data_IF_717280550679
#
_entry.id   IF_717280550679
#
_cell.length_a   1.000
_cell.length_b   1.000
_cell.length_c   1.000
_cell.angle_alpha   90.00
_cell.angle_beta   90.00
_cell.angle_gamma   90.00
#
_symmetry.space_group_name_H-M   'P 1'
#
loop_
_entity.id
_entity.type
_entity.pdbx_description
1 polymer ?
#
# COMPACT_ATOMS: atom_id res chain seq x y z
N UNK A 1 -23.57 15.60 -21.27
CA UNK A 1 -23.99 15.53 -19.93
C UNK A 1 -22.57 15.30 -19.07
N UNK A 2 -22.39 15.91 -17.78
CA UNK A 2 -21.51 15.51 -17.13
C UNK A 2 -22.40 14.42 -16.16
N UNK A 3 -21.50 13.26 -15.53
CA UNK A 3 -22.61 12.55 -14.63
C UNK A 3 -22.22 13.13 -13.31
N UNK A 4 -23.37 13.51 -12.77
CA UNK A 4 -24.13 13.56 -11.38
C UNK A 4 -23.37 12.37 -10.37
N UNK A 5 -22.78 12.78 -9.71
CA UNK A 5 -22.18 12.09 -8.51
C UNK A 5 -23.61 11.55 -8.14
N UNK A 6 -23.71 10.44 -8.08
CA UNK A 6 -24.80 9.30 -6.97
C UNK A 6 -23.61 9.66 -5.75
N UNK A 7 -24.59 9.94 -5.06
CA UNK A 7 -24.70 9.42 -3.62
C UNK A 7 -23.85 8.18 -3.19
N UNK A 8 -22.44 7.67 -2.70
CA UNK A 8 -22.46 6.17 -2.59
C UNK A 8 -22.76 5.89 -1.06
N UNK A 9 -23.97 5.21 -1.00
CA UNK A 9 -24.04 5.01 0.12
C UNK A 9 -23.23 4.06 1.06
N UNK A 10 -22.92 4.20 1.74
CA UNK A 10 -21.91 3.67 2.66
C UNK A 10 -22.36 2.30 3.33
N UNK A 11 -21.62 1.23 2.35
CA UNK A 11 -21.97 -0.22 2.56
C UNK A 11 -21.21 -0.68 3.19
N UNK A 12 -21.20 -1.10 4.35
CA UNK A 12 -20.39 -1.46 5.71
C UNK A 12 -20.01 -2.92 5.24
N UNK A 13 -18.64 -3.17 5.21
CA UNK A 13 -18.04 -4.16 5.12
C UNK A 13 -17.80 -5.12 5.58
N UNK A 14 -18.27 -5.92 5.69
CA UNK A 14 -18.38 -7.65 6.74
C UNK A 14 -16.91 -8.01 7.31
N UNK A 15 -16.39 -7.80 8.37
CA UNK A 15 -15.54 -8.60 9.05
C UNK A 15 -15.16 -9.94 8.62
N UNK A 16 -14.84 -10.47 7.48
CA UNK A 16 -14.03 -11.86 7.22
C UNK A 16 -12.68 -11.97 8.31
N UNK A 17 -12.70 -13.06 9.22
CA UNK A 17 -11.71 -13.25 10.05
C UNK A 17 -10.88 -14.38 9.37
N UNK A 18 -9.51 -12.92 8.95
CA UNK A 18 -8.25 -13.04 8.32
C UNK A 18 -6.97 -11.79 8.14
N UNK A 19 -6.29 -12.08 9.17
CA UNK A 19 -5.67 -10.85 9.99
C UNK A 19 -6.28 -9.71 9.23
N UNK A 20 -6.91 -9.21 10.44
CA UNK A 20 -8.21 -7.84 10.54
C UNK A 20 -6.90 -6.78 9.38
N UNK A 21 -6.90 -6.60 8.07
CA UNK A 21 -6.80 -5.66 7.03
C UNK A 21 -7.74 -4.88 7.21
N UNK A 22 -8.33 -3.35 7.49
CA UNK A 22 -9.23 -2.80 7.07
C UNK A 22 -8.79 -2.02 6.22
N UNK A 23 -9.76 -2.12 4.92
CA UNK A 23 -9.64 -1.36 3.50
C UNK A 23 -10.43 -0.15 3.68
N UNK A 24 -10.48 0.97 3.07
CA UNK A 24 -11.42 1.81 3.25
C UNK A 24 -11.16 2.25 1.42
N UNK A 25 -12.33 2.47 0.49
CA UNK A 25 -12.36 2.82 -0.68
C UNK A 25 -13.25 3.73 -1.38
N UNK A 26 -12.25 5.22 -1.53
CA UNK A 26 -12.81 6.11 -1.51
C UNK A 26 -13.10 6.69 -3.20
N UNK A 27 -14.77 6.97 -3.75
CA UNK A 27 -14.56 7.98 -5.01
C UNK A 27 -14.23 8.97 -4.65
N UNK A 28 -12.92 9.63 -5.26
CA UNK A 28 -13.01 11.15 -5.31
C UNK A 28 -13.60 11.71 -6.77
N UNK A 29 -13.41 11.43 -7.78
CA UNK A 29 -13.94 11.97 -9.04
C UNK A 29 -13.98 10.65 -9.75
N UNK A 30 -14.81 11.04 -11.01
CA UNK A 30 -14.83 10.15 -12.21
C UNK A 30 -14.14 8.74 -12.58
N UNK A 31 -12.82 9.15 -12.31
CA UNK A 31 -11.43 8.14 -12.24
C UNK A 31 -10.45 8.29 -11.55
N UNK A 32 -10.91 9.35 -9.95
CA UNK A 32 -10.00 9.08 -9.09
C UNK A 32 -10.72 8.14 -7.90
N UNK A 33 -9.59 7.39 -7.35
CA UNK A 33 -10.00 6.36 -6.63
C UNK A 33 -9.06 7.15 -5.67
N UNK A 34 -9.31 6.73 -4.03
CA UNK A 34 -8.14 6.59 -3.15
C UNK A 34 -8.76 5.23 -2.36
N UNK A 35 -7.47 4.76 -1.84
CA UNK A 35 -7.45 3.27 -1.19
C UNK A 35 -6.71 3.67 -0.10
N UNK A 36 -7.63 3.28 1.02
CA UNK A 36 -6.79 3.38 2.52
C UNK A 36 -6.73 2.50 3.18
N UNK A 37 -5.39 1.55 3.61
CA UNK A 37 -5.51 0.00 4.29
C UNK A 37 -4.58 0.57 5.80
N UNK A 38 -5.18 0.08 6.65
CA UNK A 38 -5.03 -0.19 8.16
C UNK A 38 -4.31 -1.59 8.62
N UNK A 39 -3.26 -1.66 9.10
CA UNK A 39 -2.50 -2.96 9.48
C UNK A 39 -2.48 -3.00 10.77
N UNK A 40 -2.40 -3.94 11.97
CA UNK A 40 -2.37 -3.66 12.79
C UNK A 40 -0.76 -4.89 12.85
N UNK A 41 0.02 -4.35 13.33
CA UNK A 41 1.59 -5.40 13.69
C UNK A 41 2.17 -5.42 14.87
N UNK A 42 2.63 -6.47 15.72
CA UNK A 42 2.59 -6.74 16.87
C UNK A 42 4.35 -6.12 16.96
N UNK A 43 4.68 -5.33 16.75
CA UNK A 43 6.15 -4.64 16.75
C UNK A 43 6.38 -3.53 17.17
N UNK A 44 7.51 -2.88 17.17
CA UNK A 44 7.84 -1.80 17.73
C UNK A 44 7.79 -0.49 16.62
N UNK A 45 7.62 0.25 16.61
CA UNK A 45 7.73 1.71 15.55
C UNK A 45 8.91 1.46 14.86
N UNK A 46 9.89 1.28 15.23
CA UNK A 46 11.53 0.86 14.88
C UNK A 46 11.35 -0.05 13.76
N UNK A 47 11.15 -0.98 14.58
CA UNK A 47 11.59 -2.32 13.97
C UNK A 47 10.64 -2.10 12.50
N UNK A 48 9.35 -1.69 12.73
CA UNK A 48 8.64 -1.62 11.23
C UNK A 48 9.15 -0.49 10.56
N UNK A 49 10.06 0.40 10.98
CA UNK A 49 10.49 1.75 10.32
C UNK A 49 11.67 0.53 9.58
N UNK A 50 12.82 -0.33 10.12
CA UNK A 50 13.57 -0.36 9.36
C UNK A 50 12.99 -1.23 8.20
N UNK A 51 11.85 -2.07 8.55
CA UNK A 51 11.60 -3.26 7.81
C UNK A 51 11.06 -2.46 6.26
N UNK A 52 10.53 -1.57 6.52
CA UNK A 52 9.87 -1.06 5.65
C UNK A 52 10.90 0.18 4.45
N UNK A 53 11.91 0.45 5.17
CA UNK A 53 13.02 1.62 4.52
C UNK A 53 14.51 0.65 4.19
N UNK A 54 14.48 -0.60 4.57
CA UNK A 54 15.70 -1.50 3.82
C UNK A 54 15.04 -1.92 2.32
N UNK A 55 15.18 -0.91 1.78
CA UNK A 55 14.69 -1.18 0.08
C UNK A 55 15.54 -2.44 -0.68
N UNK A 56 16.68 -2.89 -0.56
CA UNK A 56 17.19 -4.02 -0.42
C UNK A 56 16.41 -5.27 -0.44
N UNK A 57 15.91 -5.10 1.03
CA UNK A 57 15.15 -6.74 1.91
C UNK A 57 13.66 -6.67 1.66
N UNK A 58 13.53 -5.13 1.28
CA UNK A 58 11.65 -5.01 1.34
C UNK A 58 10.88 -6.22 0.51
N UNK A 59 11.78 -6.79 -0.57
CA UNK A 59 11.46 -7.92 -1.15
C UNK A 59 10.98 -9.12 -0.50
N UNK A 60 11.43 -9.12 0.49
CA UNK A 60 11.82 -10.76 1.54
C UNK A 60 9.98 -10.36 2.15
N UNK A 61 9.30 -9.00 2.28
CA UNK A 61 8.74 -8.84 3.78
C UNK A 61 7.27 -8.67 2.84
N UNK A 62 6.87 -8.35 1.23
CA UNK A 62 5.96 -7.74 0.94
C UNK A 62 5.66 -8.60 -0.46
N UNK A 63 4.26 -9.71 -0.23
CA UNK A 63 4.11 -10.66 -0.65
C UNK A 63 3.61 -10.51 -2.13
N UNK A 64 3.64 -9.15 -2.58
CA UNK A 64 3.52 -8.29 -4.17
C UNK A 64 4.82 -7.78 -4.81
N UNK A 65 5.75 -7.70 -4.34
CA UNK A 65 7.04 -7.54 -4.50
C UNK A 65 8.18 -8.72 -4.81
N UNK A 66 8.46 -8.90 -6.17
CA UNK A 66 9.57 -9.56 -6.67
C UNK A 66 10.72 -9.11 -5.99
N UNK A 67 11.03 -7.97 -6.72
CA UNK A 67 11.77 -7.12 -6.37
C UNK A 67 12.15 -6.00 -5.56
N UNK A 68 12.91 -5.56 -5.04
CA UNK A 68 13.19 -4.10 -4.63
C UNK A 68 14.67 -3.87 -4.36
N UNK A 69 15.59 -2.85 -5.20
CA UNK A 69 16.67 -2.79 -5.03
C UNK A 69 17.52 -1.19 -5.23
N UNK A 70 17.93 -0.96 -4.58
CA UNK A 70 18.23 0.49 -4.67
C UNK A 70 19.56 1.08 -5.75
N UNK A 71 19.04 1.78 -7.05
CA UNK A 71 19.63 1.77 -8.04
C UNK A 71 20.77 3.44 -8.25
N UNK A 72 19.93 4.32 -7.25
CA UNK A 72 20.95 5.30 -7.00
C UNK A 72 20.84 5.75 -6.00
N UNK A 73 22.39 6.33 -5.17
CA UNK A 73 22.01 6.48 -3.65
C UNK A 73 21.49 7.62 -3.66
N UNK A 74 21.65 8.05 -1.91
CA UNK A 74 21.57 9.45 -1.92
C UNK A 74 22.51 10.45 -1.90
N UNK A 75 21.88 11.34 -2.83
CA UNK A 75 22.50 12.42 -3.35
C UNK A 75 21.25 13.40 -2.89
N UNK A 76 21.66 14.29 -1.51
CA UNK A 76 20.37 15.57 -1.32
C UNK A 76 18.96 14.69 -0.65
N UNK A 77 19.27 13.49 0.03
CA UNK A 77 17.87 12.86 0.89
C UNK A 77 17.45 12.38 -0.41
N UNK A 78 17.60 11.98 -1.50
CA UNK A 78 17.02 11.16 -2.41
C UNK A 78 17.82 9.83 -2.98
N UNK A 79 16.82 9.17 -3.02
CA UNK A 79 17.55 7.47 -3.06
C UNK A 79 16.06 7.22 -4.58
N UNK A 80 17.06 6.45 -5.46
CA UNK A 80 15.94 5.81 -6.51
C UNK A 80 16.03 3.90 -6.53
N UNK A 81 14.35 3.60 -6.20
CA UNK A 81 14.55 2.10 -6.12
C UNK A 81 13.73 1.59 -7.13
N UNK A 82 14.49 0.64 -7.62
CA UNK A 82 14.02 -0.24 -9.03
C UNK A 82 12.63 -1.37 -8.31
N UNK A 83 11.52 -1.51 -8.33
CA UNK A 83 10.91 -2.78 -7.70
C UNK A 83 10.23 -3.30 -8.72
N UNK A 84 9.81 -4.38 -8.27
CA UNK A 84 9.34 -5.19 -9.72
C UNK A 84 8.59 -5.82 -8.69
N UNK A 85 6.93 -5.96 -9.08
CA UNK A 85 5.99 -6.83 -8.94
C UNK A 85 5.30 -8.25 -9.37
N UNK A 86 4.41 -8.70 -8.80
CA UNK A 86 3.99 -9.76 -9.27
C UNK A 86 2.54 -9.77 -8.88
N UNK A 87 1.65 -9.90 -9.95
CA UNK A 87 0.18 -10.17 -9.52
C UNK A 87 -0.01 -11.69 -10.19
N UNK A 88 -1.06 -12.66 -9.25
CA UNK A 88 -1.02 -14.03 -9.32
C UNK A 88 -2.75 -13.83 -9.75
N UNK A 89 -3.13 -13.84 -11.58
CA UNK A 89 -4.38 -14.23 -11.52
C UNK A 89 -5.19 -15.61 -11.34
#
# INVERSE_FOLDING_TARGET
PVPVPVPVEKKNEEEEEGGKVKCKVEVISWRERRVSVEVVIEADEQSVWEVLTDYDRLAEFIPNLVLSEIIQGNKQGRIRVRQRGMQRN
#
